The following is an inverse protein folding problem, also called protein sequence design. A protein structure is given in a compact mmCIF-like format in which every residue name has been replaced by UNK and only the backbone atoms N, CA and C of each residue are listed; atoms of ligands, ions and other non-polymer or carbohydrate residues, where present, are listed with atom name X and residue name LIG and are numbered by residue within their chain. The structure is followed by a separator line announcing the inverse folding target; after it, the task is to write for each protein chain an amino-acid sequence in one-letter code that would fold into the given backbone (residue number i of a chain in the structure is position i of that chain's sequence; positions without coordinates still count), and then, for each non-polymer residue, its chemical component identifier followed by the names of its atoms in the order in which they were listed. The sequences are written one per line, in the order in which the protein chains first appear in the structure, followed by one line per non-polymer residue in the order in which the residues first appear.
data_IF_852298666859
#
_entry.id   IF_852298666859
#
_cell.length_a   1.000
_cell.length_b   1.000
_cell.length_c   1.000
_cell.angle_alpha   90.00
_cell.angle_beta   90.00
_cell.angle_gamma   90.00
#
_symmetry.space_group_name_H-M   'P 1'
#
loop_
_entity.id
_entity.type
_entity.pdbx_description
1 polymer ?
#
# COMPACT_ATOMS: atom_id res chain seq x y z
N UNK A 1 12.70 8.05 -8.74
CA UNK A 1 11.52 8.46 -8.38
C UNK A 1 12.02 9.18 -6.90
N UNK A 2 11.87 10.35 -6.55
CA UNK A 2 12.17 10.72 -5.03
C UNK A 2 11.22 11.00 -4.28
N UNK A 3 11.05 10.58 -2.74
CA UNK A 3 10.09 10.91 -2.54
C UNK A 3 10.38 12.02 -1.29
N UNK A 4 9.50 12.69 -1.48
CA UNK A 4 9.66 14.17 -0.83
C UNK A 4 9.45 14.02 0.96
N UNK A 5 9.41 15.15 1.93
CA UNK A 5 8.75 15.27 3.27
C UNK A 5 7.36 15.62 2.89
N UNK A 6 6.25 15.61 4.15
CA UNK A 6 5.09 16.09 4.13
C UNK A 6 5.01 17.69 3.93
N UNK A 7 3.62 18.12 3.17
CA UNK A 7 3.82 19.28 2.76
C UNK A 7 3.89 20.28 3.61
N UNK A 8 5.55 21.21 3.59
CA UNK A 8 5.56 21.91 4.67
C UNK A 8 6.19 23.34 3.87
N UNK A 9 6.65 24.03 4.64
CA UNK A 9 6.75 25.81 4.42
C UNK A 9 8.13 25.21 3.55
N UNK A 10 9.26 24.81 3.26
CA UNK A 10 10.34 24.41 2.31
C UNK A 10 10.70 23.68 1.22
N UNK A 11 9.26 22.79 0.64
CA UNK A 11 8.48 21.72 0.03
C UNK A 11 8.82 22.75 -1.38
N UNK A 12 8.97 23.64 -1.57
CA UNK A 12 9.02 24.77 -2.59
C UNK A 12 10.73 24.32 -3.22
N UNK A 13 11.51 24.69 -2.22
CA UNK A 13 12.81 24.40 -2.10
C UNK A 13 13.55 22.65 -2.40
N UNK A 14 12.96 22.02 -1.62
CA UNK A 14 13.42 20.88 -1.40
C UNK A 14 12.66 19.85 -3.30
N UNK A 15 11.46 20.67 -3.74
CA UNK A 15 11.34 19.80 -4.92
C UNK A 15 12.54 20.64 -5.64
N UNK A 16 12.85 21.81 -6.11
CA UNK A 16 13.74 21.93 -6.81
C UNK A 16 15.27 21.41 -6.82
N UNK A 17 15.67 21.00 -5.63
CA UNK A 17 16.80 21.09 -5.38
C UNK A 17 16.58 19.09 -5.87
N UNK A 18 15.18 18.03 -5.52
CA UNK A 18 15.23 17.23 -6.08
C UNK A 18 14.89 16.66 -8.05
N UNK A 19 14.39 17.89 -8.02
CA UNK A 19 14.50 18.20 -9.57
C UNK A 19 16.05 18.46 -10.39
N UNK A 20 16.64 19.38 -9.40
CA UNK A 20 17.60 19.46 -10.19
C UNK A 20 18.82 18.71 -9.71
N UNK A 21 18.44 17.59 -9.09
CA UNK A 21 19.38 16.58 -9.04
C UNK A 21 18.80 15.03 -10.02
N UNK A 22 17.86 15.54 -10.78
CA UNK A 22 17.70 14.68 -12.14
C UNK A 22 16.50 13.99 -11.47
N UNK A 23 15.55 14.31 -9.94
CA UNK A 23 14.50 13.85 -10.07
C UNK A 23 13.06 13.35 -11.34
N UNK A 24 13.11 12.35 -11.62
CA UNK A 24 11.99 12.25 -12.85
C UNK A 24 10.42 12.22 -12.56
N UNK A 25 10.37 12.28 -11.03
CA UNK A 25 9.41 11.67 -10.11
C UNK A 25 8.96 11.96 -8.88
N UNK A 26 8.21 13.08 -8.66
CA UNK A 26 8.15 13.25 -6.94
C UNK A 26 6.76 12.41 -6.29
N UNK A 27 7.19 11.90 -5.24
CA UNK A 27 6.17 11.67 -4.43
C UNK A 27 5.87 12.43 -3.05
N UNK A 28 4.48 12.96 -2.88
CA UNK A 28 4.27 13.10 -1.76
C UNK A 28 3.09 12.46 -0.64
N UNK A 29 3.99 12.35 0.22
CA UNK A 29 3.65 11.70 1.66
C UNK A 29 2.95 11.82 2.24
N UNK A 30 2.05 11.11 3.29
CA UNK A 30 1.14 11.75 4.49
C UNK A 30 0.27 12.89 4.21
N UNK A 31 -0.50 13.15 3.29
CA UNK A 31 -1.06 14.18 3.13
C UNK A 31 -2.73 14.24 3.20
N UNK A 32 -3.30 15.22 3.82
CA UNK A 32 -4.93 14.86 4.91
C UNK A 32 -5.53 15.50 3.49
N UNK A 33 -5.16 16.43 2.88
CA UNK A 33 -6.65 17.56 2.06
C UNK A 33 -6.56 17.75 0.90
N UNK A 34 -6.99 18.24 -0.09
CA UNK A 34 -7.47 18.72 -1.04
C UNK A 34 -6.56 20.02 -1.44
N UNK A 35 -6.43 20.68 -0.45
CA UNK A 35 -5.99 21.97 -0.52
C UNK A 35 -3.90 21.29 -0.63
N UNK A 36 -3.45 20.56 0.19
CA UNK A 36 -2.41 20.24 -0.10
C UNK A 36 -2.24 19.96 -1.33
N UNK A 37 -2.95 18.92 -1.82
CA UNK A 37 -2.77 18.41 -2.63
C UNK A 37 -2.17 19.11 -4.31
N UNK A 38 -3.28 20.54 -4.45
CA UNK A 38 -3.30 21.01 -4.81
C UNK A 38 -1.84 22.02 -5.31
N UNK A 39 -2.35 22.31 -4.02
CA UNK A 39 -0.48 23.24 -3.47
C UNK A 39 0.25 22.95 -4.13
N UNK A 40 0.65 21.18 -3.81
CA UNK A 40 1.91 20.60 -3.87
C UNK A 40 2.09 20.54 -5.86
N UNK A 41 0.80 20.23 -6.43
CA UNK A 41 0.73 20.02 -8.26
C UNK A 41 1.29 21.75 -8.24
N UNK A 42 0.68 22.83 -8.12
CA UNK A 42 0.80 23.86 -8.04
C UNK A 42 2.62 23.99 -7.97
N UNK A 43 3.15 23.91 -6.83
CA UNK A 43 4.48 23.97 -6.74
C UNK A 43 5.43 23.42 -7.61
N UNK A 44 4.68 22.12 -8.06
CA UNK A 44 5.38 21.01 -8.99
C UNK A 44 5.41 21.61 -10.50
N UNK A 45 4.08 22.10 -10.86
CA UNK A 45 4.41 23.00 -12.19
C UNK A 45 4.18 22.15 -13.42
N UNK A 46 3.83 20.53 -13.18
CA UNK A 46 3.57 19.85 -14.32
C UNK A 46 4.99 19.46 -14.59
N UNK A 47 6.13 19.94 -14.20
CA UNK A 47 7.55 19.39 -14.54
C UNK A 47 7.80 17.76 -14.62
N UNK A 48 7.44 17.26 -14.10
CA UNK A 48 7.54 15.57 -13.59
C UNK A 48 6.26 15.19 -13.25
N UNK A 49 5.47 14.05 -13.70
CA UNK A 49 4.59 13.16 -12.93
C UNK A 49 4.84 13.18 -10.85
N UNK A 50 3.73 13.06 -10.46
CA UNK A 50 3.36 12.79 -9.01
C UNK A 50 2.94 11.23 -8.63
N UNK A 51 3.72 10.98 -7.69
CA UNK A 51 2.69 9.98 -6.70
C UNK A 51 1.93 10.32 -5.51
N UNK A 52 1.20 10.01 -5.06
CA UNK A 52 0.54 10.81 -4.41
C UNK A 52 0.30 8.97 -3.69
N UNK A 53 1.13 9.30 -2.30
CA UNK A 53 1.08 8.16 -0.98
C UNK A 53 0.08 8.48 -0.15
N UNK A 54 -1.35 8.09 -0.69
CA UNK A 54 -2.67 7.74 0.04
C UNK A 54 -2.35 7.18 1.56
N UNK A 55 -1.43 7.66 2.33
CA UNK A 55 -1.36 6.30 3.73
C UNK A 55 -1.53 7.10 5.34
N UNK A 56 -2.83 8.14 4.53
CA UNK A 56 -3.48 8.64 5.57
C UNK A 56 -4.80 8.30 5.95
N UNK A 57 -5.69 7.72 6.47
CA UNK A 57 -6.97 8.04 6.70
C UNK A 57 -7.97 8.91 6.03
N UNK A 58 -7.24 10.33 6.06
CA UNK A 58 -7.89 11.28 5.69
C UNK A 58 -7.74 11.14 3.94
N UNK A 59 -6.96 10.65 3.54
CA UNK A 59 -6.24 11.00 2.54
C UNK A 59 -7.44 9.53 1.46
N UNK A 60 -7.43 8.79 2.09
CA UNK A 60 -7.89 7.56 1.83
C UNK A 60 -9.61 8.08 1.85
N UNK A 61 -10.01 8.27 2.87
CA UNK A 61 -11.57 8.96 2.86
C UNK A 61 -12.32 10.03 1.75
N UNK A 62 -11.14 10.97 1.44
CA UNK A 62 -11.56 12.47 0.86
C UNK A 62 -11.19 11.62 -0.18
N UNK A 63 -10.52 10.46 -1.04
CA UNK A 63 -10.11 10.56 -2.31
C UNK A 63 -11.00 10.95 -3.05
N UNK A 64 -12.45 11.20 -3.43
CA UNK A 64 -12.76 11.76 -4.19
C UNK A 64 -13.35 13.24 -3.93
N UNK A 65 -12.34 13.88 -3.55
CA UNK A 65 -12.50 15.02 -3.37
C UNK A 65 -10.86 15.66 -4.09
N UNK A 66 -10.06 14.85 -4.11
CA UNK A 66 -9.25 15.32 -4.30
C UNK A 66 -8.34 14.22 -6.09
N UNK A 67 -9.28 13.29 -5.74
CA UNK A 67 -8.94 12.55 -6.98
C UNK A 67 -8.48 13.36 -8.92
N UNK A 68 -9.88 14.41 -8.43
CA UNK A 68 -10.08 15.37 -10.07
C UNK A 68 -9.13 16.09 -10.58
N UNK A 69 -8.23 16.35 -9.29
CA UNK A 69 -6.60 16.96 -9.82
C UNK A 69 -5.85 16.23 -9.77
N UNK A 70 -5.84 15.04 -10.12
CA UNK A 70 -4.58 14.12 -10.60
C UNK A 70 -4.90 14.24 -12.56
N UNK A 71 -4.13 13.89 -12.91
CA UNK A 71 -4.11 13.83 -14.43
C UNK A 71 -3.20 12.44 -15.00
N UNK A 72 -4.56 11.64 -15.43
CA UNK A 72 -4.50 10.22 -15.85
C UNK A 72 -2.84 10.01 -16.68
N UNK A 73 -2.45 8.60 -16.85
CA UNK A 73 -1.31 8.53 -17.54
C UNK A 73 0.23 9.27 -16.99
N UNK A 74 -0.20 10.30 -16.56
CA UNK A 74 0.60 11.14 -15.67
C UNK A 74 0.94 11.28 -13.93
N UNK A 75 0.23 11.57 -13.06
CA UNK A 75 0.03 11.12 -11.87
C UNK A 75 -0.52 9.65 -11.56
N UNK A 76 0.04 9.19 -10.43
CA UNK A 76 -0.74 8.01 -9.70
C UNK A 76 -0.88 7.96 -8.16
N UNK A 77 -1.52 7.11 -7.74
CA UNK A 77 -1.53 6.77 -6.31
C UNK A 77 -0.83 5.68 -5.40
N UNK A 78 -1.00 5.84 -4.64
CA UNK A 78 -0.20 4.51 -3.82
C UNK A 78 -0.82 4.20 -2.26
N UNK A 79 -1.47 3.21 -2.26
CA UNK A 79 -2.22 3.01 -0.78
C UNK A 79 -1.05 2.80 -0.07
N UNK A 80 -0.28 3.19 0.96
CA UNK A 80 0.72 2.92 2.36
C UNK A 80 0.07 2.18 2.98
N UNK A 81 -0.33 0.82 3.11
CA UNK A 81 -1.31 0.42 4.02
C UNK A 81 -0.14 0.53 5.91
N UNK A 82 0.83 0.89 5.80
CA UNK A 82 1.78 0.48 7.33
C UNK A 82 1.14 1.57 7.85
N UNK A 83 0.90 3.33 7.18
CA UNK A 83 1.10 4.06 7.91
C UNK A 83 -0.71 4.25 7.92
N UNK A 84 -1.90 3.92 6.82
CA UNK A 84 -2.43 3.36 6.96
C UNK A 84 -3.21 2.90 8.44
N UNK A 85 -2.81 1.87 8.52
CA UNK A 85 -3.16 0.85 9.37
C UNK A 85 -2.48 1.76 10.72
N UNK A 86 -1.77 2.18 11.20
CA UNK A 86 -1.38 3.08 12.15
C UNK A 86 -2.48 4.04 12.42
N UNK A 87 -2.52 5.15 11.24
CA UNK A 87 -3.50 6.21 11.82
C UNK A 87 -4.86 5.78 11.62
N UNK A 88 -5.63 4.50 11.36
CA UNK A 88 -7.00 3.82 11.85
C UNK A 88 -6.86 3.19 13.36
N UNK A 89 -5.54 3.33 13.89
CA UNK A 89 -5.42 2.36 14.93
C UNK A 89 -5.90 0.91 15.02
N UNK A 90 -5.31 0.19 13.52
CA UNK A 90 -5.52 -1.24 13.48
C UNK A 90 -4.22 -2.26 13.81
N UNK A 91 -4.60 -3.53 14.44
CA UNK A 91 -3.46 -4.11 14.88
C UNK A 91 -2.51 -4.88 13.82
N UNK A 92 -3.20 -4.73 12.96
CA UNK A 92 -2.68 -5.50 11.36
C UNK A 92 -2.51 -4.98 10.33
N UNK A 93 -1.41 -4.99 9.75
CA UNK A 93 -1.12 -4.66 8.43
C UNK A 93 -2.13 -4.55 7.16
N UNK A 94 -2.58 -5.65 7.10
CA UNK A 94 -3.54 -5.98 5.64
C UNK A 94 -5.30 -5.79 6.45
N UNK A 95 -5.29 -5.25 7.54
CA UNK A 95 -6.92 -5.45 7.64
C UNK A 95 -7.76 -4.51 6.89
N UNK A 96 -7.43 -3.13 6.53
CA UNK A 96 -7.88 -2.14 5.11
C UNK A 96 -8.38 -3.06 4.25
N UNK A 97 -7.28 -3.96 3.60
CA UNK A 97 -7.67 -5.22 2.74
C UNK A 97 -8.80 -6.31 3.01
N UNK A 98 -8.73 -7.08 3.89
CA UNK A 98 -9.00 -7.98 4.48
C UNK A 98 -10.51 -7.17 4.72
N UNK A 99 -10.66 -5.94 5.11
CA UNK A 99 -12.08 -5.44 5.32
C UNK A 99 -12.78 -4.55 4.18
N UNK A 100 -11.97 -4.82 2.64
CA UNK A 100 -12.54 -4.23 1.86
C UNK A 100 -12.49 -2.61 1.83
N UNK A 101 -12.00 -1.77 2.73
CA UNK A 101 -11.61 -0.38 2.63
C UNK A 101 -11.32 0.13 1.22
N UNK A 102 -10.22 -0.18 0.97
CA UNK A 102 -9.95 -0.10 -0.43
C UNK A 102 -10.51 0.05 -1.20
N UNK A 103 -11.68 -1.25 -1.53
CA UNK A 103 -12.56 -1.04 -2.75
C UNK A 103 -13.43 0.34 -2.97
N UNK A 104 -13.78 0.83 -2.39
CA UNK A 104 -14.22 2.41 -3.45
C UNK A 104 -13.73 3.19 -3.98
N UNK A 105 -12.13 3.05 -3.06
CA UNK A 105 -11.04 4.09 -3.53
C UNK A 105 -10.26 3.73 -5.04
N UNK A 106 -10.37 2.05 -5.34
CA UNK A 106 -9.93 1.50 -6.42
C UNK A 106 -11.20 1.48 -7.81
N UNK A 107 -12.15 1.40 -7.12
CA UNK A 107 -13.04 1.53 -8.05
C UNK A 107 -12.78 2.96 -8.59
N UNK A 108 -12.85 3.93 -7.51
CA UNK A 108 -12.91 5.71 -8.21
C UNK A 108 -11.56 6.16 -9.27
N UNK A 109 -10.89 5.12 -8.52
CA UNK A 109 -9.06 5.35 -9.57
C UNK A 109 -9.23 5.05 -11.31
N UNK A 110 -9.70 3.55 -10.77
CA UNK A 110 -10.12 2.48 -12.41
C UNK A 110 -11.09 3.32 -12.94
N UNK A 111 -11.91 3.46 -12.83
CA UNK A 111 -12.85 4.68 -13.17
C UNK A 111 -12.76 5.64 -14.06
N UNK A 112 -11.49 6.43 -13.50
CA UNK A 112 -10.92 7.95 -13.24
C UNK A 112 -9.56 7.88 -14.28
N UNK A 113 -9.21 6.44 -14.70
CA UNK A 113 -8.07 5.71 -15.25
C UNK A 113 -6.63 6.53 -14.90
N UNK A 114 -6.94 6.22 -13.76
CA UNK A 114 -5.67 6.63 -12.63
C UNK A 114 -4.79 5.41 -12.17
N UNK A 115 -3.50 5.82 -12.75
CA UNK A 115 -2.97 4.61 -11.91
C UNK A 115 -2.80 4.26 -10.49
N UNK A 116 -2.80 3.13 -9.98
CA UNK A 116 -2.58 3.46 -8.82
C UNK A 116 -1.74 1.67 -8.59
N UNK A 117 -1.32 1.75 -7.09
CA UNK A 117 -0.54 0.67 -6.30
C UNK A 117 -1.45 0.32 -5.00
N UNK A 118 -0.80 -0.82 -4.52
CA UNK A 118 -0.75 -0.64 -2.97
C UNK A 118 0.53 -1.60 -2.69
N UNK A 119 0.94 -0.96 -1.23
CA UNK A 119 2.08 -1.63 -0.63
C UNK A 119 2.30 -2.16 0.26
N UNK A 120 3.25 -3.08 0.56
CA UNK A 120 3.59 -4.24 1.37
C UNK A 120 3.35 -6.00 0.96
N UNK A 121 3.85 -5.80 0.20
CA UNK A 121 3.86 -7.68 -0.20
C UNK A 121 5.26 -7.93 0.07
N UNK A 122 5.32 -8.85 1.23
CA UNK A 122 6.71 -9.76 1.36
C UNK A 122 6.83 -10.52 0.13
N UNK A 123 7.76 -11.66 0.84
CA UNK A 123 8.45 -12.81 -0.37
C UNK A 123 7.36 -13.58 -0.16
N UNK A 124 7.12 -14.60 -1.23
CA UNK A 124 6.11 -15.89 -1.65
C UNK A 124 7.10 -16.59 -0.47
N UNK A 125 5.96 -17.49 0.15
CA UNK A 125 5.64 -18.51 1.48
C UNK A 125 6.97 -17.77 2.30
N UNK A 126 6.83 -16.29 2.71
CA UNK A 126 7.06 -15.51 4.09
C UNK A 126 6.35 -14.68 4.39
N UNK A 127 6.17 -13.92 5.67
CA UNK A 127 5.42 -12.95 6.68
C UNK A 127 4.25 -13.87 6.97
N UNK A 128 3.31 -13.06 7.95
CA UNK A 128 1.99 -13.43 8.21
C UNK A 128 0.97 -14.23 7.64
N UNK A 129 0.74 -13.30 6.42
CA UNK A 129 0.17 -13.51 5.07
C UNK A 129 0.93 -14.14 4.00
N UNK A 130 0.28 -15.39 3.28
CA UNK A 130 0.85 -15.75 2.08
C UNK A 130 0.89 -14.21 0.90
N UNK A 131 2.21 -14.24 0.45
CA UNK A 131 2.15 -13.25 -1.18
C UNK A 131 1.25 -13.36 -2.03
N UNK A 132 0.90 -14.36 -2.22
CA UNK A 132 0.23 -15.10 -3.58
C UNK A 132 -1.57 -14.66 -3.50
N UNK A 133 -1.48 -14.08 -1.67
CA UNK A 133 -3.16 -14.59 -1.60
C UNK A 133 -3.18 -12.67 -1.84
N UNK A 134 -2.14 -12.16 -0.93
CA UNK A 134 -2.24 -10.42 -1.26
C UNK A 134 -1.98 -10.10 -2.94
N UNK A 135 -1.12 -10.69 -3.66
CA UNK A 135 -1.31 -10.61 -5.08
C UNK A 135 -2.66 -11.13 -5.88
N UNK A 136 -3.54 -11.90 -5.46
CA UNK A 136 -4.63 -11.88 -5.91
C UNK A 136 -5.82 -10.73 -5.19
N UNK A 137 -5.43 -10.21 -4.16
CA UNK A 137 -6.36 -8.97 -3.96
C UNK A 137 -5.20 -8.00 -4.80
N UNK A 138 -4.69 -8.07 -5.32
CA UNK A 138 -3.73 -6.80 -5.75
C UNK A 138 -4.38 -7.02 -7.55
N UNK A 139 -4.58 -7.88 -7.95
CA UNK A 139 -5.48 -7.92 -9.39
C UNK A 139 -6.75 -7.89 -9.03
N UNK A 140 -7.83 -8.57 -8.23
CA UNK A 140 -9.13 -8.44 -7.67
C UNK A 140 -9.27 -6.43 -7.47
N UNK A 141 -8.83 -5.88 -6.85
CA UNK A 141 -8.90 -4.24 -6.83
C UNK A 141 -8.40 -3.64 -8.39
N UNK A 142 -7.91 -4.36 -9.30
CA UNK A 142 -7.17 -3.58 -10.68
C UNK A 142 -6.16 -2.94 -10.28
N UNK A 143 -5.32 -3.08 -9.02
CA UNK A 143 -4.08 -2.80 -8.95
C UNK A 143 -2.91 -2.78 -9.95
N UNK A 144 -2.37 -1.82 -10.37
CA UNK A 144 -0.85 -2.09 -11.25
C UNK A 144 0.50 -2.03 -10.91
N UNK A 145 0.61 -1.52 -9.82
CA UNK A 145 1.77 -2.08 -8.83
C UNK A 145 1.99 -2.17 -7.69
N UNK A 146 3.06 -2.68 -7.30
CA UNK A 146 3.28 -3.15 -5.80
C UNK A 146 4.92 -2.10 -4.92
N UNK A 147 4.99 -1.96 -4.28
CA UNK A 147 6.13 -1.75 -3.15
C UNK A 147 6.27 -3.23 -2.44
N UNK A 148 7.41 -3.60 -2.91
CA UNK A 148 8.09 -4.42 -2.21
C UNK A 148 8.43 -4.01 -0.83
N UNK A 149 8.31 -5.07 0.19
CA UNK A 149 8.54 -4.60 1.82
C UNK A 149 9.95 -4.68 2.27
N UNK A 150 10.21 -4.05 3.36
CA UNK A 150 11.46 -4.55 4.08
C UNK A 150 11.87 -5.53 4.02
N UNK A 151 10.85 -6.60 4.81
CA UNK A 151 11.23 -8.33 4.76
C UNK A 151 11.32 -8.95 3.51
N UNK A 152 11.16 -8.49 2.23
CA UNK A 152 11.15 -8.81 1.17
C UNK A 152 12.66 -8.91 0.71
N UNK A 153 12.82 -7.63 1.73
CA UNK A 153 15.16 -7.15 1.08
C UNK A 153 15.82 -8.27 2.47
N UNK A 154 15.01 -8.31 3.54
CA UNK A 154 15.73 -9.30 4.95
C UNK A 154 16.59 -8.21 5.44
N UNK A 155 16.02 -6.60 5.25
CA UNK A 155 16.92 -5.63 5.94
C UNK A 155 18.94 -5.49 5.03
N UNK A 156 18.71 -5.66 4.07
CA UNK A 156 19.86 -5.58 3.17
C UNK A 156 20.11 -3.89 2.86
N UNK A 157 21.40 -3.40 3.55
CA UNK A 157 21.26 -2.18 3.43
C UNK A 157 22.00 -1.64 1.53
N UNK A 158 22.57 -2.12 1.31
CA UNK A 158 22.41 -2.60 -0.14
C UNK A 158 21.95 -3.40 -1.49
N UNK A 159 21.88 -2.93 -2.76
CA UNK A 159 21.17 -3.96 -3.39
C UNK A 159 22.27 -5.23 -3.72
N UNK A 160 23.95 -4.87 -3.44
CA UNK A 160 24.66 -5.31 -3.32
C UNK A 160 24.45 -6.58 -2.35
N UNK A 161 24.47 -6.03 -1.06
CA UNK A 161 24.35 -6.81 0.15
C UNK A 161 22.94 -8.15 -0.62
N UNK A 162 22.00 -7.60 -1.32
CA UNK A 162 20.70 -8.09 -1.41
C UNK A 162 21.16 -9.43 -2.13
N UNK A 163 21.69 -9.21 -3.31
CA UNK A 163 22.11 -10.21 -4.38
C UNK A 163 23.10 -11.12 -4.11
N UNK A 164 23.36 -11.06 -3.12
CA UNK A 164 24.91 -12.32 -1.99
C UNK A 164 23.80 -13.24 -1.78
N UNK A 165 22.77 -12.78 -0.93
CA UNK A 165 22.05 -13.48 -0.15
C UNK A 165 20.72 -14.13 -0.89
N UNK A 166 20.21 -13.64 -1.78
CA UNK A 166 18.61 -13.85 -2.26
C UNK A 166 18.54 -13.82 -3.95
N UNK A 167 18.52 -14.75 -4.44
CA UNK A 167 18.34 -14.93 -5.77
C UNK A 167 17.19 -13.66 -6.63
N UNK A 168 17.33 -12.88 -6.43
CA UNK A 168 16.55 -11.83 -6.48
C UNK A 168 16.00 -12.00 -7.89
N UNK A 169 16.20 -12.42 -9.09
CA UNK A 169 15.76 -12.70 -10.49
C UNK A 169 14.33 -13.52 -10.18
N UNK A 170 15.06 -14.86 -9.46
CA UNK A 170 13.79 -15.91 -8.84
C UNK A 170 12.68 -15.39 -8.00
N UNK A 171 13.15 -14.87 -6.88
CA UNK A 171 11.89 -14.54 -6.22
C UNK A 171 10.67 -13.35 -6.87
N UNK A 172 11.39 -12.23 -8.08
CA UNK A 172 10.64 -12.02 -8.53
C UNK A 172 10.49 -12.71 -9.97
N UNK A 173 10.56 -13.84 -10.12
CA UNK A 173 9.91 -14.88 -11.62
C UNK A 173 8.91 -15.17 -10.49
N UNK A 174 8.61 -15.37 -8.91
CA UNK A 174 7.79 -16.13 -8.92
C UNK A 174 6.77 -15.12 -8.15
N UNK A 175 6.87 -13.87 -7.91
CA UNK A 175 5.79 -13.01 -7.89
C UNK A 175 5.14 -13.18 -9.34
N UNK A 176 5.80 -12.66 -10.47
CA UNK A 176 5.33 -12.59 -11.64
C UNK A 176 4.27 -13.48 -12.81
N UNK A 177 5.16 -14.96 -12.28
CA UNK A 177 4.14 -16.03 -12.42
C UNK A 177 2.42 -16.36 -11.43
N UNK A 178 2.86 -15.80 -10.16
CA UNK A 178 1.65 -15.71 -9.23
C UNK A 178 0.63 -14.74 -10.05
N UNK A 179 1.36 -13.61 -10.03
CA UNK A 179 0.20 -12.03 -10.53
C UNK A 179 -0.61 -12.59 -12.34
N UNK A 180 0.23 -13.59 -12.89
CA UNK A 180 -0.07 -13.96 -14.51
C UNK A 180 -1.16 -15.52 -14.12
N UNK A 181 -0.54 -16.44 -13.12
CA UNK A 181 -2.13 -16.88 -12.73
C UNK A 181 -3.44 -16.06 -12.21
N UNK A 182 -3.43 -14.80 -11.40
CA UNK A 182 -4.59 -14.17 -11.19
C UNK A 182 -5.28 -13.36 -11.90
N UNK A 183 -4.60 -12.86 -12.93
CA UNK A 183 -4.96 -12.52 -14.02
C UNK A 183 -5.56 -13.17 -14.87
N UNK A 184 -5.29 -14.47 -14.84
CA UNK A 184 -5.96 -15.58 -15.98
C UNK A 184 -7.13 -16.41 -14.67
N UNK A 185 -7.53 -15.86 -13.59
CA UNK A 185 -8.45 -16.17 -12.78
C UNK A 185 -9.54 -15.68 -13.04
N UNK A 186 -10.90 -16.29 -12.62
CA UNK A 186 -12.06 -15.46 -13.01
C UNK A 186 -12.84 -14.60 -11.81
N UNK A 187 -13.66 -13.84 -12.17
CA UNK A 187 -14.19 -13.06 -10.47
C UNK A 187 -14.56 -14.20 -9.32
N UNK A 188 -14.97 -15.23 -9.79
CA UNK A 188 -15.04 -15.54 -8.42
C UNK A 188 -14.05 -16.46 -7.40
N UNK A 189 -13.11 -16.82 -8.45
CA UNK A 189 -11.68 -17.45 -8.01
C UNK A 189 -10.80 -15.64 -7.05
N UNK A 190 -11.21 -15.01 -7.69
CA UNK A 190 -10.55 -13.11 -7.18
C UNK A 190 -11.33 -13.25 -5.94
N UNK A 191 -12.74 -13.56 -5.71
CA UNK A 191 -13.53 -13.36 -4.55
C UNK A 191 -12.96 -14.38 -3.66
N UNK A 192 -13.13 -15.74 -4.10
CA UNK A 192 -12.77 -16.99 -2.95
C UNK A 192 -11.16 -16.24 -2.24
N UNK A 193 -10.13 -15.73 -3.27
CA UNK A 193 -9.12 -15.38 -2.22
C UNK A 193 -8.96 -14.36 -1.36
N UNK A 194 -9.99 -13.29 -1.60
CA UNK A 194 -10.15 -12.04 -0.72
C UNK A 194 -10.52 -13.05 0.34
N UNK A 195 -11.74 -13.85 0.52
CA UNK A 195 -11.95 -14.48 1.23
C UNK A 195 -11.15 -15.12 2.25
N UNK A 196 -10.21 -15.98 1.47
CA UNK A 196 -9.10 -16.50 2.14
C UNK A 196 -7.85 -15.21 2.68
N UNK A 197 -8.12 -14.31 2.29
CA UNK A 197 -7.06 -13.43 3.20
C UNK A 197 -7.68 -12.65 4.02
N UNK A 198 -9.43 -12.56 4.37
CA UNK A 198 -9.99 -11.52 4.95
C UNK A 198 -9.65 -12.69 6.36
N UNK A 199 -9.90 -14.12 6.19
CA UNK A 199 -9.47 -14.99 7.24
C UNK A 199 -8.89 -15.13 7.61
N UNK A 200 -7.31 -14.97 7.34
CA UNK A 200 -6.05 -15.14 7.59
C UNK A 200 -5.56 -14.10 8.51
N UNK A 201 -5.67 -12.91 8.19
CA UNK A 201 -5.69 -11.03 8.37
C UNK A 201 -6.85 -11.27 9.67
N UNK A 202 -8.05 -11.68 9.90
CA UNK A 202 -9.09 -12.04 11.35
C UNK A 202 -8.43 -13.14 12.31
N UNK A 203 -7.90 -14.01 11.65
CA UNK A 203 -7.11 -15.21 12.73
C UNK A 203 -6.18 -14.76 13.36
N UNK A 204 -5.45 -13.81 12.59
CA UNK A 204 -3.91 -13.13 13.54
C UNK A 204 -4.34 -12.22 14.07
N UNK A 205 -5.10 -11.43 13.78
CA UNK A 205 -6.18 -10.22 15.31
C UNK A 205 -6.04 -11.07 16.79
N UNK A 206 -6.98 -12.49 16.14
CA UNK A 206 -6.88 -12.95 17.51
C UNK A 206 -5.85 -13.66 18.43
N UNK A 207 -4.83 -13.93 17.75
CA UNK A 207 -3.69 -14.72 18.23
C UNK A 207 -3.11 -13.39 19.09
N UNK A 208 -3.08 -12.34 17.92
CA UNK A 208 -2.29 -11.02 18.66
C UNK A 208 -2.74 -10.49 20.04
N UNK A 209 -4.62 -10.81 19.77
CA UNK A 209 -5.20 -10.53 21.38
C UNK A 209 -5.16 -11.30 22.62
N UNK A 210 -4.74 -12.66 22.14
CA UNK A 210 -4.32 -13.64 23.05
C UNK A 210 -3.13 -13.05 23.66
N UNK A 211 -1.97 -13.36 22.90
CA UNK A 211 -0.68 -13.05 23.17
C UNK A 211 -0.58 -11.63 24.63
N UNK A 212 -1.47 -10.96 23.93
CA UNK A 212 -1.73 -9.57 24.75
C UNK A 212 -2.02 -9.55 25.92
N UNK A 213 -3.20 -10.35 26.19
CA UNK A 213 -3.76 -10.84 27.63
C UNK A 213 -3.87 -12.30 28.15
N UNK A 214 -2.92 -12.81 27.87
CA UNK A 214 -2.39 -14.17 28.53
C UNK A 214 -2.02 -13.61 30.31
N UNK A 215 -2.85 -12.66 30.95
CA UNK A 215 -2.36 -12.43 32.38
C UNK A 215 -3.98 -11.65 32.83
N UNK A 216 -5.01 -11.21 31.93
CA UNK A 216 -5.88 -11.04 32.26
C UNK A 216 -6.79 -12.05 32.38
N UNK A 217 -7.32 -12.45 33.70
CA UNK A 217 -7.87 -13.71 34.57
C UNK A 217 -9.74 -12.67 34.25
N UNK A 218 -10.08 -13.20 32.90
CA UNK A 218 -11.19 -13.22 32.71
C UNK A 218 -12.62 -13.49 33.64
N UNK A 219 -13.19 -12.74 34.80
CA UNK A 219 -14.04 -12.90 35.74
C UNK A 219 -14.85 -13.90 35.29
N UNK A 220 -14.76 -15.60 35.87
CA UNK A 220 -15.61 -16.20 35.59
C UNK A 220 -16.89 -16.39 35.02
N UNK A 221 -17.17 -17.15 34.07
CA UNK A 221 -18.54 -17.08 34.14
C UNK A 221 -19.42 -17.97 34.96
N UNK A 222 -19.63 -16.75 36.12
CA UNK A 222 -20.52 -17.27 37.19
C UNK A 222 -21.83 -17.67 36.83
N UNK A 223 -22.11 -19.01 36.62
CA UNK A 223 -23.36 -19.98 36.73
C UNK A 223 -24.06 -19.12 37.89
N UNK A 224 -25.54 -18.53 37.64
CA UNK A 224 -26.40 -18.54 38.42
C UNK A 224 -27.80 -18.53 37.51
#
# INVERSE_FOLDING_TARGET
MVRLNPLHSGTFQEINAALYHGAQRLMLPMFTSRDEVACFLDMVSGRVPVSFLAETPQALVRLPDWISLLTPSHDEVHFGLNDLALGMGLDFLFEPMAAKLLDPSAELLNRAGISWGVGGIARIGQGELPAETVLGEHVRLGSQWVILSRAFHGGAASSTELCEWLDFPSEITKLRDSECYWHQAGNVELEHNHRVLASIVYRQLVRTYNKSHDGVDLPGNGRS
#
